data_IF_028136490441
#
_entry.id   IF_028136490441
#
_cell.length_a   1.000
_cell.length_b   1.000
_cell.length_c   1.000
_cell.angle_alpha   90.00
_cell.angle_beta   90.00
_cell.angle_gamma   90.00
#
_symmetry.space_group_name_H-M   'P 1'
#
loop_
_entity.id
_entity.type
_entity.pdbx_description
1 polymer ?
#
# COMPACT_ATOMS: atom_id res chain seq x y z
N UNK A 1 3.14 13.84 11.15
CA UNK A 1 2.51 12.32 10.10
C UNK A 1 1.10 12.13 10.16
N UNK A 2 0.18 12.01 8.96
CA UNK A 2 -0.41 11.29 8.69
C UNK A 2 -1.56 10.39 9.24
N UNK A 3 -3.06 10.60 9.63
CA UNK A 3 -3.05 9.14 9.70
C UNK A 3 -4.15 8.64 8.91
N UNK A 4 -3.82 7.30 8.32
CA UNK A 4 -4.41 7.08 6.89
C UNK A 4 -4.95 5.77 7.28
N UNK A 5 -6.32 5.54 5.96
CA UNK A 5 -6.89 4.30 6.16
C UNK A 5 -7.28 3.60 5.12
N UNK A 6 -7.54 2.34 4.47
CA UNK A 6 -8.10 1.71 3.19
C UNK A 6 -9.57 2.19 3.29
N UNK A 7 -9.56 2.74 1.91
CA UNK A 7 -10.70 3.55 1.40
C UNK A 7 -12.00 2.32 1.57
N UNK A 8 -11.50 1.08 1.51
CA UNK A 8 -12.69 0.50 1.59
C UNK A 8 -13.55 0.10 2.80
N UNK A 9 -12.83 0.09 4.03
CA UNK A 9 -13.39 0.85 5.36
C UNK A 9 -14.79 1.58 5.33
N UNK A 10 -14.70 2.34 4.52
CA UNK A 10 -15.81 3.34 4.61
C UNK A 10 -16.75 3.24 3.59
N UNK A 11 -16.70 2.04 2.61
CA UNK A 11 -17.28 2.14 1.22
C UNK A 11 -19.04 2.26 0.82
N UNK A 12 -18.91 1.21 2.20
CA UNK A 12 -20.43 1.14 2.79
C UNK A 12 -21.76 2.25 2.94
N UNK A 13 -20.88 3.23 3.37
CA UNK A 13 -21.50 4.66 3.57
C UNK A 13 -21.51 5.62 2.02
N UNK A 14 -21.19 5.00 1.06
CA UNK A 14 -20.75 5.80 0.07
C UNK A 14 -19.72 6.48 -0.40
N UNK A 15 -19.07 7.51 -0.86
CA UNK A 15 -17.94 8.20 -1.31
C UNK A 15 -17.96 8.91 -0.81
N UNK A 16 -18.70 10.14 -0.19
CA UNK A 16 -18.58 11.55 0.31
C UNK A 16 -19.08 11.35 1.74
N UNK A 17 -20.35 10.43 2.02
CA UNK A 17 -20.42 10.35 3.44
C UNK A 17 -19.18 9.19 4.32
N UNK A 18 -19.13 8.26 3.76
CA UNK A 18 -17.57 7.56 4.08
C UNK A 18 -16.44 8.42 4.21
N UNK A 19 -16.35 9.48 3.54
CA UNK A 19 -14.95 10.38 3.50
C UNK A 19 -15.47 11.30 4.91
N UNK A 20 -16.40 11.30 5.05
CA UNK A 20 -17.41 12.65 6.32
C UNK A 20 -17.02 11.34 7.49
N UNK A 21 -17.35 10.81 7.50
CA UNK A 21 -17.18 9.73 8.85
C UNK A 21 -15.98 9.55 9.19
N UNK A 22 -15.23 9.05 7.92
CA UNK A 22 -13.41 8.91 8.48
C UNK A 22 -12.91 9.96 8.82
N UNK A 23 -13.34 10.82 8.20
CA UNK A 23 -12.97 12.69 8.88
C UNK A 23 -13.23 13.04 10.27
N UNK A 24 -14.57 12.55 10.38
CA UNK A 24 -15.45 12.67 11.97
C UNK A 24 -14.70 11.95 13.16
N UNK A 25 -14.40 10.68 12.54
CA UNK A 25 -13.34 9.19 13.36
C UNK A 25 -11.93 9.82 13.75
N UNK A 26 -11.80 10.61 12.66
CA UNK A 26 -10.05 11.10 12.87
C UNK A 26 -9.09 10.41 12.02
N UNK A 27 -9.64 10.08 11.19
CA UNK A 27 -8.66 10.15 9.87
C UNK A 27 -8.28 10.67 9.12
N UNK A 28 -7.67 11.23 8.15
CA UNK A 28 -7.13 11.83 7.52
C UNK A 28 -6.53 11.41 5.66
N UNK A 29 -6.74 10.48 5.53
CA UNK A 29 -6.18 10.58 4.17
C UNK A 29 -6.87 8.50 4.04
N UNK A 30 -6.73 8.78 2.71
CA UNK A 30 -7.14 6.80 2.23
C UNK A 30 -6.05 6.27 1.27
N UNK A 31 -5.61 5.34 1.57
CA UNK A 31 -5.53 4.16 0.83
C UNK A 31 -6.28 3.66 -0.17
N UNK A 32 -6.04 4.05 -1.32
CA UNK A 32 -6.72 3.79 -2.28
C UNK A 32 -6.90 2.60 -3.26
N UNK A 33 -7.58 0.94 -2.92
CA UNK A 33 -7.06 -0.27 -3.01
C UNK A 33 -8.24 -0.57 -4.02
N UNK A 34 -9.43 0.17 -4.92
CA UNK A 34 -9.85 -0.38 -5.91
C UNK A 34 -9.45 -0.33 -7.11
N UNK A 35 -8.30 -0.56 -7.06
CA UNK A 35 -7.30 -1.24 -8.58
C UNK A 35 -7.22 -2.57 -8.23
N UNK A 36 -7.22 -2.85 -7.15
CA UNK A 36 -6.64 -4.56 -7.24
C UNK A 36 -7.47 -5.61 -7.87
N UNK A 37 -8.61 -5.45 -7.88
CA UNK A 37 -9.31 -6.37 -8.69
C UNK A 37 -9.40 -5.65 -10.23
N UNK A 38 -8.92 -5.85 -11.15
CA UNK A 38 -9.29 -5.51 -12.43
C UNK A 38 -10.40 -5.62 -13.41
N UNK A 39 -10.90 -6.87 -12.45
CA UNK A 39 -11.95 -7.85 -13.36
C UNK A 39 -13.28 -6.79 -13.12
N UNK A 40 -13.80 -5.40 -12.04
CA UNK A 40 -14.26 -4.67 -11.93
C UNK A 40 -15.10 -3.62 -13.29
N UNK A 41 -15.88 -3.26 -13.17
CA UNK A 41 -16.73 -2.70 -13.99
C UNK A 41 -16.21 -0.89 -13.88
N UNK A 42 -15.96 -1.18 -12.38
CA UNK A 42 -15.14 0.09 -12.15
C UNK A 42 -13.77 0.19 -12.78
N UNK A 43 -12.90 -0.60 -12.84
CA UNK A 43 -11.45 -0.68 -13.45
C UNK A 43 -11.64 -0.85 -15.22
N UNK A 44 -12.94 -1.72 -15.54
CA UNK A 44 -13.04 -1.89 -16.95
C UNK A 44 -13.67 -0.09 -17.77
N UNK A 45 -13.78 0.58 -17.18
CA UNK A 45 -14.33 1.78 -17.40
C UNK A 45 -13.40 2.33 -19.01
N UNK A 46 -13.86 2.79 -20.11
CA UNK A 46 -12.66 3.72 -20.72
C UNK A 46 -12.00 4.80 -19.88
N UNK A 47 -10.79 4.87 -20.77
CA UNK A 47 -10.28 5.87 -20.18
C UNK A 47 -10.64 7.37 -19.82
N UNK A 48 -11.44 7.98 -20.86
CA UNK A 48 -12.24 9.10 -20.53
C UNK A 48 -13.58 9.13 -19.32
N UNK A 49 -13.83 8.25 -19.00
CA UNK A 49 -14.77 7.72 -17.79
C UNK A 49 -14.18 7.52 -16.74
N UNK A 50 -13.18 6.34 -17.18
CA UNK A 50 -12.46 5.94 -15.65
C UNK A 50 -11.48 7.24 -14.99
N UNK A 51 -10.76 8.26 -15.66
CA UNK A 51 -10.55 9.61 -15.15
C UNK A 51 -11.48 10.42 -14.96
N UNK A 52 -12.73 10.45 -15.74
CA UNK A 52 -13.78 11.65 -15.07
C UNK A 52 -14.32 10.95 -13.80
N UNK A 53 -14.60 9.50 -13.49
CA UNK A 53 -15.21 8.67 -12.16
C UNK A 53 -14.12 9.24 -10.93
N UNK A 54 -12.60 9.12 -11.19
CA UNK A 54 -11.64 9.05 -10.39
C UNK A 54 -11.55 10.16 -9.41
N UNK A 55 -11.82 11.28 -10.83
CA UNK A 55 -11.61 13.25 -10.07
C UNK A 55 -12.52 13.53 -9.44
N UNK A 56 -13.98 12.77 -9.98
CA UNK A 56 -14.87 13.14 -9.33
C UNK A 56 -15.31 12.45 -8.01
N UNK A 57 -14.22 11.32 -7.26
CA UNK A 57 -14.45 10.49 -5.78
C UNK A 57 -13.09 11.75 -5.38
N UNK A 58 -11.78 12.13 -6.18
CA UNK A 58 -10.95 12.69 -5.66
C UNK A 58 -12.05 14.06 -5.36
N UNK A 59 -12.64 14.83 -5.38
CA UNK A 59 -12.81 16.23 -5.24
C UNK A 59 -14.48 15.79 -4.32
N UNK A 60 -15.12 14.71 -4.03
CA UNK A 60 -15.73 14.44 -3.00
C UNK A 60 -15.19 14.21 -1.50
N UNK A 61 -13.65 13.25 -1.71
CA UNK A 61 -13.20 13.13 -0.82
C UNK A 61 -12.58 14.77 0.21
N UNK A 62 -12.30 15.04 -1.14
CA UNK A 62 -11.68 16.45 -0.88
C UNK A 62 -12.21 17.42 0.36
N UNK A 63 -13.42 17.69 -0.56
CA UNK A 63 -14.69 18.72 -0.09
C UNK A 63 -15.01 18.25 1.66
N UNK A 64 -14.76 16.61 1.60
CA UNK A 64 -14.64 16.37 3.25
C UNK A 64 -13.62 16.38 4.23
N UNK A 65 -12.63 17.09 3.59
CA UNK A 65 -11.12 16.87 4.44
C UNK A 65 -10.47 15.91 4.43
N UNK A 66 -11.00 15.11 3.62
CA UNK A 66 -9.93 13.82 3.58
C UNK A 66 -9.05 13.74 1.99
N UNK A 67 -7.33 13.35 2.05
CA UNK A 67 -6.83 13.51 0.81
C UNK A 67 -6.52 11.63 0.73
N UNK A 68 -6.58 11.16 -0.61
CA UNK A 68 -5.81 10.39 -1.39
C UNK A 68 -4.29 10.43 -1.51
N UNK A 69 -3.53 9.55 -0.34
CA UNK A 69 -2.40 9.86 0.19
C UNK A 69 -1.81 8.51 -1.02
N UNK A 70 -2.25 7.41 -0.77
CA UNK A 70 -1.68 6.57 -1.63
C UNK A 70 -2.65 5.66 -2.53
N UNK A 71 -2.31 4.84 -3.22
CA UNK A 71 -3.27 3.93 -3.92
C UNK A 71 -2.63 2.30 -4.57
N UNK A 72 -3.02 1.61 -4.17
CA UNK A 72 -2.48 0.23 -4.60
C UNK A 72 -2.78 -0.30 -5.74
N UNK A 73 -1.61 -1.19 -6.29
CA UNK A 73 -2.01 -1.45 -7.85
C UNK A 73 -2.19 -2.69 -7.99
N UNK A 74 -3.02 -2.87 -9.01
CA UNK A 74 -3.16 -4.08 -9.21
C UNK A 74 -3.06 -5.30 -9.13
N UNK A 75 -3.83 -6.44 -7.86
CA UNK A 75 -2.65 -7.40 -7.16
C UNK A 75 -3.69 -8.80 -8.08
N UNK A 76 -3.16 -9.67 -8.48
CA UNK A 76 -3.91 -11.07 -7.96
C UNK A 76 -3.41 -12.62 -7.77
N UNK A 77 -3.50 -13.29 -7.28
CA UNK A 77 -3.96 -14.05 -6.80
C UNK A 77 -4.23 -15.29 -7.10
N UNK A 78 -4.66 -16.98 -7.36
CA UNK A 78 -2.63 -17.06 -7.64
C UNK A 78 -2.33 -16.20 -8.78
N UNK A 79 -0.77 -16.46 -8.81
CA UNK A 79 -0.25 -15.51 -9.85
C UNK A 79 -0.21 -16.09 -11.48
N UNK A 80 -0.32 -15.16 -12.27
CA UNK A 80 -0.27 -15.21 -13.48
C UNK A 80 0.72 -14.63 -14.10
N UNK A 81 1.65 -14.48 -14.07
CA UNK A 81 3.23 -13.35 -14.11
C UNK A 81 4.04 -14.44 -15.36
N UNK A 82 3.58 -15.93 -16.01
CA UNK A 82 4.94 -16.51 -16.00
C UNK A 82 5.09 -16.73 -17.31
N UNK A 83 4.16 -15.39 -18.71
CA UNK A 83 4.83 -15.48 -19.87
C UNK A 83 4.96 -14.15 -20.14
N UNK A 84 6.36 -14.03 -21.13
CA UNK A 84 5.97 -12.60 -21.33
C UNK A 84 4.80 -11.76 -21.63
N UNK A 85 3.57 -12.48 -22.42
CA UNK A 85 2.56 -12.01 -22.70
C UNK A 85 1.98 -11.53 -21.42
N UNK A 86 1.62 -12.69 -20.38
CA UNK A 86 0.70 -12.68 -19.16
C UNK A 86 1.30 -10.95 -18.50
N UNK A 87 3.23 -10.87 -18.56
CA UNK A 87 3.66 -10.20 -17.75
C UNK A 87 3.17 -8.19 -18.82
N UNK A 88 3.03 -8.53 -20.35
CA UNK A 88 2.55 -7.65 -20.87
C UNK A 88 1.72 -7.07 -21.09
N UNK A 89 0.41 -8.15 -20.38
CA UNK A 89 -1.17 -7.55 -20.00
C UNK A 89 -1.13 -7.21 -18.84
N UNK A 90 -0.29 -7.44 -17.62
CA UNK A 90 -0.52 -6.79 -16.64
C UNK A 90 0.31 -5.62 -16.51
N UNK A 91 1.15 -5.63 -17.45
CA UNK A 91 1.68 -3.83 -17.68
C UNK A 91 1.01 -2.87 -17.69
N UNK A 92 0.14 -3.41 -18.96
CA UNK A 92 -1.48 -2.44 -19.40
C UNK A 92 -2.54 -2.21 -18.46
N UNK A 93 -3.03 -3.05 -17.28
CA UNK A 93 -3.26 -2.82 -16.21
C UNK A 93 -2.48 -2.08 -15.28
N UNK A 94 -1.47 -2.28 -15.40
CA UNK A 94 -0.51 -1.41 -13.74
C UNK A 94 -0.16 0.23 -14.45
N UNK A 95 -0.37 0.14 -15.67
CA UNK A 95 -0.35 1.55 -16.20
C UNK A 95 -2.03 2.23 -15.97
N UNK A 96 -2.55 1.57 -16.44
CA UNK A 96 -4.03 2.31 -16.23
C UNK A 96 -4.21 2.80 -14.75
N UNK A 97 -3.67 1.58 -13.78
CA UNK A 97 -3.59 2.03 -12.24
C UNK A 97 -2.68 3.39 -11.85
N UNK A 98 -1.74 3.66 -12.78
CA UNK A 98 -0.96 4.58 -11.90
C UNK A 98 -1.30 5.70 -12.55
N UNK A 99 -2.14 5.90 -13.89
CA UNK A 99 -2.96 6.86 -14.12
C UNK A 99 -3.64 7.45 -13.35
N UNK A 100 -4.74 6.10 -12.61
CA UNK A 100 -6.06 6.49 -12.02
C UNK A 100 -5.39 7.35 -10.95
N UNK A 101 -3.95 6.65 -9.93
CA UNK A 101 -3.24 7.19 -9.05
C UNK A 101 -3.10 8.72 -8.83
N UNK A 102 -3.06 9.18 -10.23
CA UNK A 102 -2.36 10.89 -10.73
C UNK A 102 -4.09 11.33 -10.80
N UNK A 103 -5.14 10.33 -11.15
CA UNK A 103 -6.59 11.67 -11.30
C UNK A 103 -6.89 11.37 -9.56
N UNK A 104 -6.95 10.51 -9.03
CA UNK A 104 -7.00 10.74 -7.05
C UNK A 104 -5.95 11.89 -6.76
N UNK A 105 -5.02 12.37 -7.27
CA UNK A 105 -3.98 12.94 -6.63
C UNK A 105 -3.10 12.58 -5.69
N UNK A 106 -3.05 10.80 -5.54
CA UNK A 106 -1.97 10.10 -4.55
C UNK A 106 -0.61 10.09 -5.55
N UNK A 107 0.42 10.26 -4.60
CA UNK A 107 1.72 10.37 -5.17
C UNK A 107 2.43 9.51 -4.72
N UNK A 108 1.87 8.37 -4.10
CA UNK A 108 2.13 7.51 -3.66
C UNK A 108 1.76 5.39 -4.03
N UNK A 109 2.08 5.39 -5.32
CA UNK A 109 1.50 4.49 -5.81
C UNK A 109 2.85 2.97 -5.31
N UNK A 110 1.36 2.08 -4.74
CA UNK A 110 2.15 0.84 -3.69
C UNK A 110 1.82 -0.38 -4.74
N UNK A 111 3.17 -1.34 -4.83
CA UNK A 111 2.94 -2.35 -5.61
C UNK A 111 3.32 -3.73 -5.14
N UNK A 112 3.41 -4.83 -5.77
CA UNK A 112 3.77 -6.02 -5.03
C UNK A 112 4.89 -6.55 -6.23
N UNK A 113 5.52 -7.67 -5.89
CA UNK A 113 6.38 -8.02 -7.34
C UNK A 113 5.19 -8.85 -7.45
N UNK A 114 6.30 -9.03 -9.64
CA UNK A 114 5.53 -10.21 -10.14
C UNK A 114 6.19 -11.39 -9.37
N UNK A 115 5.15 -12.41 -10.12
CA UNK A 115 5.29 -14.23 -9.38
C UNK A 115 5.69 -14.97 -10.58
N UNK A 116 6.87 -14.42 -11.18
CA UNK A 116 6.75 -15.49 -12.88
C UNK A 116 7.08 -16.70 -12.30
N UNK A 117 7.18 -17.08 -11.48
CA UNK A 117 7.70 -18.35 -11.27
C UNK A 117 6.58 -19.54 -10.13
N UNK A 118 5.37 -18.62 -9.98
CA UNK A 118 4.54 -18.77 -8.84
C UNK A 118 4.66 -18.18 -7.97
N UNK A 119 4.39 -18.53 -6.25
CA UNK A 119 4.33 -18.61 -5.06
C UNK A 119 5.41 -19.07 -4.84
N UNK A 120 6.07 -19.64 -5.07
CA UNK A 120 7.47 -20.44 -4.49
C UNK A 120 9.02 -19.76 -5.44
N UNK A 121 9.71 -19.33 -4.18
CA UNK A 121 11.09 -19.45 -4.41
C UNK A 121 11.97 -19.99 -5.42
N UNK A 122 11.80 -19.08 -6.91
CA UNK A 122 12.35 -19.73 -7.80
C UNK A 122 14.03 -20.16 -7.53
N UNK A 123 14.91 -21.61 -8.30
CA UNK A 123 16.22 -21.51 -7.90
C UNK A 123 16.50 -20.46 -8.63
N UNK A 124 16.53 -19.64 -9.42
CA UNK A 124 17.54 -18.68 -9.67
C UNK A 124 16.75 -17.21 -9.21
N UNK A 125 16.89 -16.93 -8.33
CA UNK A 125 15.97 -15.29 -7.53
C UNK A 125 16.88 -14.59 -8.54
N UNK A 126 17.70 -14.46 -9.63
CA UNK A 126 18.33 -13.54 -9.84
C UNK A 126 17.41 -13.01 -11.10
N UNK A 127 17.61 -14.13 -12.08
CA UNK A 127 16.30 -14.16 -12.71
C UNK A 127 14.40 -13.90 -12.41
N UNK A 128 14.18 -13.66 -11.40
CA UNK A 128 12.92 -13.11 -11.05
C UNK A 128 13.23 -11.72 -10.81
N UNK A 129 14.22 -11.17 -9.64
CA UNK A 129 14.95 -9.64 -9.99
C UNK A 129 15.08 -8.99 -11.00
N UNK A 130 15.99 -9.49 -12.12
CA UNK A 130 15.76 -8.74 -13.52
C UNK A 130 13.95 -8.86 -14.22
N UNK A 131 13.33 -9.83 -13.99
CA UNK A 131 11.78 -9.59 -14.84
C UNK A 131 11.65 -8.71 -14.03
N UNK A 132 11.25 -8.46 -12.66
CA UNK A 132 10.69 -7.43 -11.91
C UNK A 132 11.31 -6.28 -12.37
N UNK A 133 12.57 -6.02 -12.45
CA UNK A 133 13.39 -5.02 -12.59
C UNK A 133 12.82 -4.22 -14.13
N UNK A 134 12.94 -5.02 -15.23
CA UNK A 134 12.26 -4.55 -16.64
C UNK A 134 11.05 -4.44 -16.30
N UNK A 135 10.06 -5.07 -15.74
CA UNK A 135 8.69 -4.49 -15.29
C UNK A 135 8.22 -3.22 -14.80
N UNK A 136 8.93 -2.72 -14.18
CA UNK A 136 9.18 -1.85 -13.01
C UNK A 136 9.53 -0.35 -13.55
N UNK A 137 10.86 -0.82 -14.35
CA UNK A 137 11.43 0.36 -15.00
C UNK A 137 10.44 0.52 -16.52
N UNK A 138 10.02 -0.09 -16.99
CA UNK A 138 8.92 0.04 -17.81
C UNK A 138 7.60 0.93 -17.19
N UNK A 139 7.32 0.96 -15.99
CA UNK A 139 6.08 1.15 -15.17
C UNK A 139 6.27 2.95 -14.44
N UNK A 140 8.17 3.15 -14.42
CA UNK A 140 8.37 4.09 -13.87
C UNK A 140 7.97 5.28 -14.93
N UNK A 141 8.28 4.66 -15.94
CA UNK A 141 7.98 5.96 -17.43
C UNK A 141 7.03 6.40 -16.91
N UNK A 142 5.37 5.91 -16.95
CA UNK A 142 4.26 5.91 -16.66
C UNK A 142 4.03 6.84 -15.81
N UNK A 143 4.94 6.33 -14.39
CA UNK A 143 4.43 6.98 -13.31
C UNK A 143 5.09 8.34 -13.34
N UNK A 144 6.42 8.82 -13.94
CA UNK A 144 7.00 10.19 -14.05
C UNK A 144 5.84 10.60 -15.23
N UNK A 145 5.38 10.66 -16.29
CA UNK A 145 4.24 11.24 -17.59
C UNK A 145 3.11 11.64 -16.72
N UNK A 146 2.97 11.25 -15.79
CA UNK A 146 1.37 11.08 -14.73
C UNK A 146 2.22 12.14 -13.51
N UNK A 147 3.33 11.97 -12.69
CA UNK A 147 3.25 13.01 -11.62
C UNK A 147 2.96 12.35 -10.33
N UNK A 148 3.42 10.53 -10.88
CA UNK A 148 3.31 10.07 -9.51
C UNK A 148 4.65 10.01 -8.72
N UNK A 149 4.80 10.60 -7.68
CA UNK A 149 6.01 10.94 -6.98
C UNK A 149 7.14 9.73 -6.91
N UNK A 150 5.86 8.61 -5.98
CA UNK A 150 6.80 7.41 -5.84
C UNK A 150 6.16 6.11 -6.30
N UNK A 151 7.12 4.95 -6.46
CA UNK A 151 6.48 3.47 -6.61
C UNK A 151 6.79 2.81 -5.47
N UNK A 152 6.17 2.35 -4.96
CA UNK A 152 6.54 1.86 -3.21
C UNK A 152 6.60 0.05 -3.05
N UNK A 153 7.52 -0.38 -3.40
CA UNK A 153 7.61 -1.76 -3.30
C UNK A 153 7.28 -2.56 -1.80
N UNK A 154 6.09 -3.17 -2.14
CA UNK A 154 5.88 -4.09 -0.94
C UNK A 154 6.15 -5.23 -0.21
N UNK A 155 7.13 -5.14 0.73
CA UNK A 155 7.31 -6.52 1.32
C UNK A 155 6.03 -7.23 1.34
N UNK A 156 6.20 -8.58 1.12
CA UNK A 156 5.59 -9.99 0.50
C UNK A 156 5.22 -10.54 1.76
N UNK A 157 4.14 -11.16 2.75
CA UNK A 157 3.89 -11.77 3.59
C UNK A 157 4.68 -13.20 4.20
N UNK A 158 5.08 -13.87 2.91
CA UNK A 158 5.36 -15.26 3.78
C UNK A 158 7.09 -15.46 2.90
N UNK A 159 8.01 -16.16 3.73
CA UNK A 159 9.14 -16.81 3.36
C UNK A 159 9.00 -17.59 2.28
N UNK A 160 9.96 -17.12 0.96
CA UNK A 160 9.89 -17.90 -0.68
C UNK A 160 8.97 -16.85 -1.75
N UNK A 161 8.56 -15.87 -0.96
CA UNK A 161 8.50 -15.08 -1.95
C UNK A 161 8.99 -14.10 -2.26
N UNK A 162 9.09 -13.34 -3.48
CA UNK A 162 10.04 -12.27 -3.67
C UNK A 162 9.57 -11.21 -3.28
N UNK A 163 11.28 -10.53 -2.64
CA UNK A 163 10.72 -9.35 -1.69
C UNK A 163 9.82 -9.33 -0.90
N UNK A 164 10.36 -10.39 0.14
CA UNK A 164 10.00 -10.78 1.39
C UNK A 164 10.50 -10.39 2.11
N UNK A 165 12.11 -9.73 2.37
CA UNK A 165 12.81 -9.19 3.78
C UNK A 165 12.83 -7.91 3.35
N UNK A 166 12.86 -7.05 3.84
CA UNK A 166 13.18 -5.17 4.00
C UNK A 166 14.30 -5.27 3.42
N UNK A 167 15.34 -6.37 3.47
CA UNK A 167 16.87 -6.02 3.47
C UNK A 167 16.32 -6.26 1.32
N UNK A 168 15.97 -6.84 1.03
CA UNK A 168 15.80 -7.67 -0.23
C UNK A 168 14.92 -6.33 -0.82
N UNK A 169 14.24 -5.79 -0.66
CA UNK A 169 13.47 -4.64 -1.17
C UNK A 169 14.48 -3.35 -0.81
N UNK A 170 15.12 -3.50 -0.51
CA UNK A 170 15.68 -2.21 0.34
C UNK A 170 16.81 -2.08 -1.27
N UNK A 171 17.63 -3.21 -1.40
CA UNK A 171 18.59 -3.82 -2.45
C UNK A 171 17.72 -3.16 -3.59
N UNK A 172 17.13 -3.96 -3.91
CA UNK A 172 16.05 -3.86 -4.99
C UNK A 172 15.41 -2.19 -5.64
N UNK A 173 15.36 -1.72 -4.85
CA UNK A 173 14.59 -0.46 -5.00
C UNK A 173 15.72 0.42 -5.02
N UNK A 174 17.44 0.51 -4.35
CA UNK A 174 18.09 1.15 -4.90
C UNK A 174 19.29 0.69 -5.96
N UNK A 175 18.93 -0.72 -6.78
CA UNK A 175 18.78 -1.15 -7.81
C UNK A 175 18.42 -0.18 -9.07
N UNK A 176 16.98 -0.18 -8.65
CA UNK A 176 16.03 0.56 -9.44
C UNK A 176 16.41 1.84 -9.57
N UNK A 177 16.31 2.78 -8.49
CA UNK A 177 16.94 3.94 -8.42
C UNK A 177 17.87 3.90 -9.81
N UNK A 178 19.16 3.69 -9.34
CA UNK A 178 20.45 3.65 -10.05
C UNK A 178 20.01 3.15 -11.73
N UNK A 179 19.04 2.45 -12.16
CA UNK A 179 19.23 1.36 -13.40
C UNK A 179 18.60 3.06 -14.33
N UNK A 180 17.16 3.56 -13.20
CA UNK A 180 16.52 4.18 -14.11
C UNK A 180 16.81 6.22 -13.98
N UNK A 181 17.95 6.15 -13.05
CA UNK A 181 18.36 7.65 -12.67
C UNK A 181 17.86 8.36 -11.97
N UNK A 182 16.96 8.43 -11.08
CA UNK A 182 15.95 8.58 -10.56
C UNK A 182 15.96 8.03 -8.69
N UNK A 183 15.19 8.74 -8.13
CA UNK A 183 14.62 8.11 -6.67
C UNK A 183 13.06 7.95 -6.83
N UNK A 184 12.42 7.81 -7.68
CA UNK A 184 10.57 7.21 -7.34
C UNK A 184 10.94 6.21 -7.08
N UNK A 185 11.44 4.96 -6.71
CA UNK A 185 11.35 3.86 -5.95
C UNK A 185 11.93 3.92 -4.88
N UNK A 186 10.64 3.83 -3.72
CA UNK A 186 10.99 3.19 -1.79
C UNK A 186 10.42 2.06 -1.92
N UNK A 187 10.20 1.86 -0.66
CA UNK A 187 9.44 0.89 -0.18
C UNK A 187 8.58 1.05 0.60
N UNK A 188 7.47 0.55 0.62
CA UNK A 188 5.97 0.57 1.55
C UNK A 188 6.43 -0.80 2.38
N UNK A 189 6.44 -0.87 3.38
CA UNK A 189 6.33 -1.86 4.67
C UNK A 189 5.37 -1.98 5.47
N UNK A 190 4.91 -3.19 5.04
CA UNK A 190 3.72 -3.90 5.36
C UNK A 190 4.33 -4.47 7.00
N UNK A 191 3.96 -3.97 8.36
CA UNK A 191 3.79 -4.50 9.44
C UNK A 191 3.82 -5.85 9.76
N UNK A 192 2.38 -6.34 9.52
CA UNK A 192 1.62 -7.65 9.22
C UNK A 192 2.98 -8.19 8.57
N UNK A 193 3.53 -8.12 7.27
CA UNK A 193 3.69 -8.67 6.61
C UNK A 193 5.11 -9.31 7.51
N UNK A 194 6.11 -8.40 7.60
CA UNK A 194 7.33 -8.03 8.43
C UNK A 194 7.23 -9.10 9.52
N UNK A 195 6.53 -9.29 10.10
CA UNK A 195 5.69 -9.83 11.66
C UNK A 195 6.10 -11.05 10.86
N UNK A 196 5.24 -11.95 9.97
CA UNK A 196 4.64 -12.93 9.56
C UNK A 196 5.76 -13.43 9.01
N UNK A 197 6.89 -12.99 8.00
CA UNK A 197 8.33 -13.37 7.53
C UNK A 197 9.38 -13.49 8.86
N UNK A 198 8.66 -13.21 10.19
CA UNK A 198 9.68 -13.03 11.66
C UNK A 198 11.12 -11.84 11.66
N UNK A 199 10.40 -10.73 10.68
CA UNK A 199 11.26 -9.38 10.44
C UNK A 199 10.81 -8.32 12.23
N UNK A 200 11.35 -7.72 12.27
CA UNK A 200 10.94 -6.90 13.27
C UNK A 200 10.41 -5.24 12.55
N UNK A 201 9.20 -4.74 12.46
CA UNK A 201 8.77 -3.82 11.89
C UNK A 201 9.63 -2.62 11.95
N UNK A 202 9.98 -2.66 13.36
CA UNK A 202 10.85 -1.67 13.84
C UNK A 202 12.42 -1.85 13.61
N UNK A 203 12.74 -2.65 13.33
CA UNK A 203 14.12 -2.69 12.63
C UNK A 203 14.22 -2.57 11.13
N UNK A 204 13.39 -2.84 10.37
CA UNK A 204 12.83 -2.65 8.94
C UNK A 204 12.44 -1.01 8.79
N UNK A 205 11.97 -0.27 9.88
CA UNK A 205 11.94 1.11 9.23
C UNK A 205 13.33 1.90 9.47
N UNK A 206 13.81 1.17 10.48
CA UNK A 206 15.19 1.67 11.10
C UNK A 206 16.69 1.32 9.49
N UNK A 207 16.21 0.13 9.05
CA UNK A 207 16.99 -0.19 7.93
C UNK A 207 16.85 0.79 6.78
N UNK A 208 16.00 1.51 6.30
CA UNK A 208 15.33 1.51 5.68
C UNK A 208 15.67 3.22 5.65
N UNK A 209 15.29 3.90 6.76
CA UNK A 209 15.63 5.29 7.17
C UNK A 209 14.77 6.18 6.17
N UNK A 210 14.56 7.22 6.32
CA UNK A 210 14.24 8.50 5.83
C UNK A 210 13.90 8.53 4.32
N UNK A 211 15.70 7.81 3.73
CA UNK A 211 15.78 7.68 2.71
C UNK A 211 14.74 6.62 1.55
N UNK A 212 14.45 5.56 2.25
CA UNK A 212 13.95 4.33 1.88
C UNK A 212 12.64 4.31 1.77
N UNK A 213 12.14 4.61 3.02
CA UNK A 213 10.89 4.15 3.19
C UNK A 213 9.70 5.51 2.64
N UNK A 214 8.58 4.97 1.98
CA UNK A 214 8.05 5.95 1.10
C UNK A 214 6.63 5.65 1.70
N UNK A 215 6.13 5.01 2.26
CA UNK A 215 4.80 4.06 2.86
C UNK A 215 5.04 3.05 3.79
N UNK A 216 3.43 3.15 4.49
CA UNK A 216 3.29 2.08 5.41
C UNK A 216 1.54 1.50 5.28
N UNK A 217 1.87 -0.09 5.50
CA UNK A 217 0.63 -0.52 5.51
C UNK A 217 0.23 -1.26 6.89
N UNK A 218 -0.27 -0.76 7.54
CA UNK A 218 -0.55 -1.03 9.44
C UNK A 218 -1.28 -1.74 9.60
N UNK A 219 -0.87 -3.25 9.98
CA UNK A 219 -2.21 -3.82 10.71
C UNK A 219 -1.48 -4.85 11.80
N UNK A 220 -1.63 -5.57 12.63
CA UNK A 220 -1.19 -6.88 13.44
C UNK A 220 -1.60 -8.55 12.98
N UNK A 221 -0.37 -9.10 13.55
CA UNK A 221 -1.14 -10.41 13.34
C UNK A 221 -0.13 -11.58 14.80
N UNK A 222 -0.61 -12.19 14.77
CA UNK A 222 -0.03 -13.71 15.49
C UNK A 222 1.94 -14.16 15.08
N UNK A 223 2.08 -13.33 14.23
CA UNK A 223 3.72 -13.76 13.55
C UNK A 223 3.61 -14.95 12.66
N UNK A 224 2.39 -15.74 12.35
CA UNK A 224 2.51 -16.87 11.21
C UNK A 224 1.48 -16.74 10.26
N UNK A 225 0.46 -15.82 10.25
CA UNK A 225 -0.66 -15.72 9.30
C UNK A 225 -0.83 -13.36 9.04
N UNK A 226 -1.10 -13.58 7.84
CA UNK A 226 -1.43 -12.44 7.21
C UNK A 226 -2.79 -12.10 7.87
N UNK A 227 -3.06 -11.45 9.14
CA UNK A 227 -4.49 -11.92 9.47
C UNK A 227 -5.27 -10.37 9.54
N UNK A 228 -4.57 -9.07 9.22
CA UNK A 228 -4.72 -7.90 9.33
C UNK A 228 -5.61 -7.70 10.80
N UNK A 229 -5.29 -7.62 11.72
CA UNK A 229 -5.80 -7.08 12.90
C UNK A 229 -5.41 -6.23 13.27
N UNK A 230 -6.20 -5.31 14.13
CA UNK A 230 -6.04 -3.87 14.84
C UNK A 230 -4.50 -4.26 15.77
N UNK A 231 -3.82 -3.10 15.41
CA UNK A 231 -2.77 -3.31 16.28
C UNK A 231 -2.82 -2.78 17.93
N UNK A 232 -2.00 -4.04 18.06
CA UNK A 232 -2.16 -4.46 19.75
C UNK A 232 -2.71 -5.80 20.04
N UNK A 233 -3.34 -6.55 19.25
CA UNK A 233 -4.57 -7.94 19.07
C UNK A 233 -3.44 -8.80 18.63
N UNK A 234 -2.19 -8.74 18.07
CA UNK A 234 -0.96 -9.40 17.62
C UNK A 234 0.81 -9.33 18.48
N UNK A 235 1.41 -9.40 18.19
CA UNK A 235 2.67 -9.74 18.59
C UNK A 235 3.99 -8.20 18.42
N UNK A 236 3.50 -7.63 17.10
CA UNK A 236 4.25 -6.19 17.15
C UNK A 236 4.37 -5.19 17.64
N UNK A 237 5.60 -5.02 18.40
CA UNK A 237 5.73 -4.15 19.42
C UNK A 237 5.79 -2.60 19.12
N UNK A 238 4.39 -2.18 19.11
CA UNK A 238 4.62 -1.30 18.74
C UNK A 238 5.04 -0.10 18.99
N UNK A 239 5.34 -0.19 20.10
CA UNK A 239 6.38 0.98 20.99
C UNK A 239 7.63 1.08 20.61
N UNK A 240 7.72 0.11 20.03
CA UNK A 240 9.45 0.54 19.38
C UNK A 240 9.42 0.53 18.09
N UNK A 241 8.13 0.23 17.05
CA UNK A 241 7.72 0.54 15.57
C UNK A 241 7.85 2.17 15.66
N UNK A 242 6.77 2.53 16.72
CA UNK A 242 6.42 4.27 16.96
C UNK A 242 8.27 4.92 17.07
N UNK A 243 9.03 4.21 18.01
CA UNK A 243 9.95 4.94 18.08
C UNK A 243 11.47 5.05 16.99
N UNK A 244 11.14 3.52 16.25
CA UNK A 244 11.78 3.63 15.01
C UNK A 244 11.37 4.65 13.81
N UNK A 245 10.03 5.01 13.85
CA UNK A 245 9.31 6.00 12.72
C UNK A 245 10.30 7.45 13.34
N UNK A 246 10.37 7.59 14.71
CA UNK A 246 10.52 9.16 15.14
C UNK A 246 12.24 9.13 15.32
N UNK A 247 13.24 8.10 15.19
CA UNK A 247 14.24 8.46 15.05
C UNK A 247 14.59 8.42 13.60
N UNK A 248 13.93 8.15 12.68
CA UNK A 248 14.09 8.09 11.32
C UNK A 248 13.91 9.58 10.60
N UNK A 249 12.88 10.21 11.27
CA UNK A 249 11.91 11.44 11.26
C UNK A 249 11.11 10.89 9.81
N UNK A 250 10.06 10.46 10.23
CA UNK A 250 9.36 9.71 9.45
C UNK A 250 7.84 10.76 9.15
N UNK A 251 8.12 11.44 8.00
CA UNK A 251 6.39 12.24 7.95
C UNK A 251 5.09 11.65 7.31
N UNK A 252 5.34 11.13 6.57
CA UNK A 252 4.66 10.15 5.67
C UNK A 252 2.91 9.65 6.07
N UNK A 253 2.30 8.78 5.83
CA UNK A 253 1.13 8.58 5.96
C UNK A 253 1.47 7.26 6.95
N UNK A 254 1.03 6.73 8.00
CA UNK A 254 0.23 5.68 9.07
C UNK A 254 -0.56 5.49 8.14
N UNK A 255 -1.31 4.37 7.47
CA UNK A 255 -1.61 3.92 6.66
C UNK A 255 -2.15 2.54 6.84
N UNK A 256 -3.93 2.25 8.02
CA UNK A 256 -3.74 1.22 8.39
C UNK A 256 -4.46 0.58 6.86
N UNK A 257 -4.08 -0.56 7.27
CA UNK A 257 -4.55 -1.91 6.04
C UNK A 257 -5.15 -2.97 7.21
N UNK A 258 -6.36 -2.36 7.97
CA UNK A 258 -7.15 -2.87 8.54
C UNK A 258 -8.75 -2.41 8.71
N UNK A 259 -9.44 -3.21 8.94
CA UNK A 259 -10.48 -2.32 9.24
C UNK A 259 -11.73 -3.16 10.46
N UNK A 260 -12.37 -2.54 10.79
CA UNK A 260 -13.83 -3.18 11.30
C UNK A 260 -14.72 -4.04 10.71
N UNK A 261 -14.87 -5.22 11.30
CA UNK A 261 -15.09 -6.75 9.82
C UNK A 261 -16.36 -6.35 9.77
N UNK A 262 -16.83 -6.48 8.10
CA UNK A 262 -18.33 -6.20 7.35
C UNK A 262 -19.12 -7.24 8.16
N UNK A 263 -18.98 -7.83 9.47
CA UNK A 263 -20.15 -8.69 9.74
C UNK A 263 -20.77 -7.84 10.97
N UNK A 264 -20.04 -6.15 11.51
CA UNK A 264 -20.56 -5.21 12.05
C UNK A 264 -21.43 -4.79 11.29
N UNK A 265 -22.66 -4.29 11.64
CA UNK A 265 -23.72 -3.48 10.89
C UNK A 265 -23.43 -2.17 11.21
N UNK A 266 -23.60 -1.10 10.11
CA UNK A 266 -23.69 0.60 10.13
C UNK A 266 -24.16 0.63 10.98
N UNK A 267 -23.68 1.99 11.98
CA UNK A 267 -24.56 2.34 13.20
C UNK A 267 -23.47 2.54 14.49
N UNK A 268 -23.44 2.81 15.38
CA UNK A 268 -23.18 3.25 16.62
C UNK A 268 -22.13 2.26 17.19
N UNK A 269 -22.36 0.55 17.18
CA UNK A 269 -21.15 0.03 17.07
C UNK A 269 -19.99 -0.18 16.46
N UNK A 270 -20.43 0.05 15.21
CA UNK A 270 -19.28 0.13 14.24
C UNK A 270 -18.77 1.13 14.34
N UNK A 271 -18.79 2.45 14.34
CA UNK A 271 -18.82 3.96 14.26
C UNK A 271 -17.46 4.12 16.05
N UNK A 272 -18.06 3.06 16.93
CA UNK A 272 -16.96 3.48 18.23
C UNK A 272 -15.98 2.49 18.08
N UNK A 273 -16.19 1.20 16.99
CA UNK A 273 -14.37 0.24 16.68
C UNK A 273 -13.85 1.61 15.94
N UNK A 274 -14.57 1.86 14.92
CA UNK A 274 -13.42 2.93 13.88
C UNK A 274 -13.23 4.41 14.93
N UNK A 275 -13.29 4.58 15.47
CA UNK A 275 -12.84 5.62 16.36
C UNK A 275 -12.23 5.17 17.28
N UNK A 276 -11.97 4.12 17.87
CA UNK A 276 -11.16 2.92 18.50
C UNK A 276 -10.06 2.88 17.93
N UNK A 277 -9.89 2.13 16.57
CA UNK A 277 -8.55 2.61 15.42
C UNK A 277 -7.77 3.97 15.23
N UNK A 278 -8.81 4.33 15.22
CA UNK A 278 -8.29 5.94 15.16
C UNK A 278 -7.10 6.47 16.18
N UNK A 279 -7.87 5.98 17.40
CA UNK A 279 -7.43 6.60 18.81
C UNK A 279 -6.08 5.52 18.80
N UNK A 280 -6.22 4.57 18.74
CA UNK A 280 -5.09 3.52 18.42
C UNK A 280 -3.64 4.01 17.49
N UNK A 281 -4.14 4.24 16.35
CA UNK A 281 -3.58 5.02 15.69
C UNK A 281 -2.66 6.50 16.16
N UNK A 282 -3.39 7.24 16.67
CA UNK A 282 -3.23 8.67 17.27
C UNK A 282 -2.14 8.40 18.54
N UNK A 283 -2.56 7.40 19.22
CA UNK A 283 -1.50 6.95 20.56
C UNK A 283 -0.10 6.41 19.57
N UNK A 284 0.04 5.72 18.64
CA UNK A 284 1.28 5.36 18.01
C UNK A 284 1.84 6.69 17.30
N UNK A 285 1.29 7.40 16.71
CA UNK A 285 1.60 8.97 16.40
C UNK A 285 2.24 9.65 17.42
N UNK A 286 1.21 9.49 18.25
CA UNK A 286 1.62 10.82 19.56
C UNK A 286 3.05 10.64 20.22
N UNK A 287 4.17 9.61 20.03
CA UNK A 287 5.24 9.16 20.37
C UNK A 287 6.34 9.61 19.42
N UNK A 288 5.55 10.18 18.39
CA UNK A 288 6.53 10.68 17.34
C UNK A 288 6.98 11.69 17.10
#
# INVERSE_FOLDING_TARGET
>A
MKLGIVESAYMRYGISEGAKKAKEHGFECYDFGRFIDTETEFFKLPEEEFKAELTRIRELVQAEGITVWQAHAPWRFPPRDATPEDRAERLLDMRKAVRGASYLGAKHFIIHALMPFGSHSPDNPELMRDINAEFMAELAKEAVAYGVEHINVENLPFPGLPLNYTEQCLEFVKRMNKETSSDIFKVCIDTGHSNACGESPADAVRMLGKEYLGALHVHDNDGTRDTHWLPGEGTIDWEDFSNALAEIGFEGCMSFETEVPNSVPLGVERDRREIELAEIGKKIIKRI
#
